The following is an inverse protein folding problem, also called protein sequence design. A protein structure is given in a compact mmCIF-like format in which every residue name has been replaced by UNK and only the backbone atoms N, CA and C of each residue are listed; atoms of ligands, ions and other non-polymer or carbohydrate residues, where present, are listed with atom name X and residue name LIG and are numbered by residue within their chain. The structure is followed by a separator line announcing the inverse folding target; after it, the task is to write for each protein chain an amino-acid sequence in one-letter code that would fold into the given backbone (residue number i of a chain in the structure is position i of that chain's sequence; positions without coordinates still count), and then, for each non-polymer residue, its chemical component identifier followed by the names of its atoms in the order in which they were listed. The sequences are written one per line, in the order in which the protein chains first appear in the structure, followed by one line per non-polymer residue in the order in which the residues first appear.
data_IF_549212995893
#
_entry.id   IF_549212995893
#
_cell.length_a   1.000
_cell.length_b   1.000
_cell.length_c   1.000
_cell.angle_alpha   90.00
_cell.angle_beta   90.00
_cell.angle_gamma   90.00
#
_symmetry.space_group_name_H-M   'P 1'
#
loop_
_entity.id
_entity.type
_entity.pdbx_description
1 polymer ?
#
# COMPACT_ATOMS: atom_id res chain seq x y z
N UNK A 1 15.52 59.30 -14.43
CA UNK A 1 16.04 57.53 -15.23
C UNK A 1 16.20 56.82 -14.39
N UNK A 2 15.19 56.05 -13.77
CA UNK A 2 15.00 55.08 -12.70
C UNK A 2 15.39 53.53 -13.43
N UNK A 3 16.33 52.99 -13.06
CA UNK A 3 16.34 51.52 -13.38
C UNK A 3 16.11 50.53 -12.39
N UNK A 4 14.82 50.14 -12.25
CA UNK A 4 14.14 49.42 -11.43
C UNK A 4 15.14 48.20 -11.59
N UNK A 5 15.64 47.40 -10.39
CA UNK A 5 16.46 46.15 -10.61
C UNK A 5 15.20 45.05 -10.11
N UNK A 6 14.18 44.27 -11.32
CA UNK A 6 13.53 43.38 -10.43
C UNK A 6 14.84 42.26 -10.09
N UNK A 7 15.03 41.97 -9.02
CA UNK A 7 15.41 40.43 -8.62
C UNK A 7 14.46 39.64 -8.41
N UNK A 8 14.53 38.68 -9.19
CA UNK A 8 13.83 37.32 -9.07
C UNK A 8 14.83 36.64 -8.15
N UNK A 9 14.33 36.30 -7.47
CA UNK A 9 14.38 35.11 -6.37
C UNK A 9 13.97 33.64 -6.82
N UNK A 10 14.91 33.05 -7.93
CA UNK A 10 14.37 31.42 -8.11
C UNK A 10 14.38 30.41 -6.92
N UNK A 11 13.55 30.53 -6.34
CA UNK A 11 13.29 29.51 -5.20
C UNK A 11 13.15 28.04 -5.48
N UNK A 12 14.43 27.63 -5.71
CA UNK A 12 14.35 25.87 -6.03
C UNK A 12 14.22 25.18 -4.55
N UNK A 13 12.77 24.86 -4.99
CA UNK A 13 12.24 23.94 -3.66
C UNK A 13 12.73 22.75 -3.96
N UNK A 14 12.90 22.22 -2.96
CA UNK A 14 13.87 20.58 -2.87
C UNK A 14 12.16 19.40 -3.02
N UNK A 15 12.21 19.12 -4.37
CA UNK A 15 11.30 18.23 -4.58
C UNK A 15 11.23 17.06 -3.80
N UNK A 16 11.13 17.53 -2.62
CA UNK A 16 10.84 16.44 -1.56
C UNK A 16 9.84 15.59 -1.94
N UNK A 17 10.41 14.12 -0.61
CA UNK A 17 8.55 12.75 -0.78
C UNK A 17 7.70 13.35 -0.19
N UNK A 18 6.60 13.43 -1.18
CA UNK A 18 5.11 13.75 -0.32
C UNK A 18 5.36 12.98 0.41
N UNK A 19 4.65 13.23 1.70
CA UNK A 19 4.07 12.22 3.00
C UNK A 19 3.16 12.82 3.72
N UNK A 20 1.96 11.88 3.68
CA UNK A 20 0.21 12.28 4.20
C UNK A 20 0.25 11.48 5.56
N UNK A 21 -0.38 12.38 6.61
CA UNK A 21 -1.15 11.23 7.81
C UNK A 21 -2.20 11.91 8.14
N UNK A 22 -2.90 10.92 7.97
CA UNK A 22 -4.45 10.72 8.33
C UNK A 22 -4.78 9.79 9.54
N UNK A 23 -6.05 9.40 9.72
CA UNK A 23 -7.46 9.23 10.54
C UNK A 23 -8.29 8.86 9.92
N UNK A 24 -8.66 7.30 10.40
CA UNK A 24 -10.34 7.24 9.86
C UNK A 24 -10.90 6.31 10.97
N UNK A 25 -11.93 5.32 10.42
CA UNK A 25 -13.05 4.73 10.79
C UNK A 25 -13.85 4.01 10.10
N UNK A 26 -13.76 3.28 10.09
CA UNK A 26 -15.05 1.93 9.38
C UNK A 26 -15.58 1.29 9.66
N UNK A 27 -17.01 1.08 9.52
CA UNK A 27 -17.73 -0.05 9.74
C UNK A 27 -18.12 -1.30 8.96
N UNK A 28 -18.48 -2.17 9.68
CA UNK A 28 -18.71 -3.10 8.22
C UNK A 28 -19.58 -2.79 7.32
N UNK A 29 -19.88 -2.89 6.36
CA UNK A 29 -20.18 -2.31 4.91
C UNK A 29 -20.14 -1.25 4.49
N UNK A 30 -18.96 -0.42 4.89
CA UNK A 30 -18.80 0.67 4.79
C UNK A 30 -17.24 1.04 4.30
N UNK A 31 -16.98 2.08 3.17
CA UNK A 31 -16.18 2.22 2.39
C UNK A 31 -15.26 3.65 2.99
N UNK A 32 -14.53 3.44 3.93
CA UNK A 32 -13.40 5.07 4.30
C UNK A 32 -12.85 5.15 3.01
N UNK A 33 -12.31 6.33 2.29
CA UNK A 33 -11.58 6.89 1.12
C UNK A 33 -11.05 7.86 1.31
N UNK A 34 -9.66 7.98 0.99
CA UNK A 34 -8.91 9.67 1.19
C UNK A 34 -7.89 9.73 -0.30
N UNK A 35 -8.47 10.93 -0.91
CA UNK A 35 -7.23 11.25 -1.87
C UNK A 35 -5.72 11.41 -1.64
N UNK A 36 -5.08 10.17 -2.20
CA UNK A 36 -3.56 11.02 -1.74
C UNK A 36 -2.76 11.69 -2.93
N UNK A 37 -3.87 12.17 -3.68
CA UNK A 37 -3.21 12.92 -5.05
C UNK A 37 -2.46 12.09 -5.91
N UNK A 38 -2.06 12.61 -6.94
CA UNK A 38 -1.57 12.02 -8.32
C UNK A 38 -2.31 11.02 -8.84
N UNK A 39 -3.75 11.34 -8.78
CA UNK A 39 -5.03 10.28 -9.30
C UNK A 39 -5.19 9.33 -8.74
N UNK A 40 -4.27 8.93 -7.37
CA UNK A 40 -4.66 7.81 -6.66
C UNK A 40 -5.24 8.14 -5.21
N UNK A 41 -6.12 7.11 -4.87
CA UNK A 41 -7.16 7.43 -3.35
C UNK A 41 -6.43 5.95 -2.61
N UNK A 42 -6.50 6.06 -1.21
CA UNK A 42 -6.54 4.90 -0.22
C UNK A 42 -7.98 4.27 0.12
N UNK A 43 -8.52 3.08 -0.26
CA UNK A 43 -9.67 2.51 0.33
C UNK A 43 -9.62 1.84 1.43
N UNK A 44 -9.66 1.93 2.55
CA UNK A 44 -9.85 1.14 3.81
C UNK A 44 -11.77 0.95 4.01
N UNK A 45 -11.66 -1.09 4.05
CA UNK A 45 -13.25 -1.38 4.39
C UNK A 45 -12.55 -1.98 5.77
N UNK A 46 -13.68 -2.54 6.46
CA UNK A 46 -13.29 -3.84 7.46
C UNK A 46 -12.58 -4.59 6.80
N UNK A 47 -12.59 -5.72 5.78
CA UNK A 47 -11.78 -6.44 5.33
C UNK A 47 -10.46 -6.50 4.16
N UNK A 48 -10.07 -4.87 3.83
CA UNK A 48 -9.19 -4.58 3.29
C UNK A 48 -8.60 -3.72 3.35
N UNK A 49 -7.27 -2.86 2.85
CA UNK A 49 -6.43 -1.92 2.14
C UNK A 49 -6.07 -2.09 0.99
N UNK A 50 -6.44 -0.95 0.30
CA UNK A 50 -6.53 -0.78 -1.07
C UNK A 50 -5.99 0.56 -1.43
N UNK A 51 -4.99 0.64 -2.63
CA UNK A 51 -4.62 1.76 -3.17
C UNK A 51 -5.38 1.64 -5.08
N UNK A 52 -6.13 2.59 -4.87
CA UNK A 52 -6.31 2.57 -6.60
C UNK A 52 -6.52 3.94 -7.31
N UNK A 53 -6.67 3.87 -8.75
CA UNK A 53 -6.52 5.00 -9.34
C UNK A 53 -8.02 5.53 -9.17
N UNK A 54 -8.18 7.02 -9.74
CA UNK A 54 -9.38 7.48 -9.49
C UNK A 54 -9.66 7.54 -10.93
N UNK A 55 -11.13 7.35 -11.10
CA UNK A 55 -12.43 7.49 -10.14
C UNK A 55 -11.95 6.24 -9.18
N UNK A 56 -12.23 6.12 -8.35
CA UNK A 56 -12.25 4.85 -7.44
C UNK A 56 -13.35 4.07 -8.11
N UNK A 57 -13.44 2.38 -7.86
CA UNK A 57 -14.56 1.86 -8.49
C UNK A 57 -14.21 0.46 -7.29
N UNK A 58 -15.50 -0.59 -6.74
CA UNK A 58 -14.90 -1.44 -6.20
C UNK A 58 -14.14 -2.74 -6.70
N UNK A 59 -14.54 -2.35 -8.74
CA UNK A 59 -14.01 -3.27 -9.38
C UNK A 59 -12.86 -2.65 -10.29
N UNK A 60 -12.28 -1.47 -9.90
CA UNK A 60 -10.92 -1.31 -10.29
C UNK A 60 -9.52 -1.87 -9.61
N UNK A 61 -8.56 -1.65 -10.64
CA UNK A 61 -7.28 -2.73 -10.00
C UNK A 61 -6.65 -1.83 -8.70
N UNK A 62 -6.58 -3.06 -7.50
CA UNK A 62 -5.44 -2.52 -6.64
C UNK A 62 -3.96 -2.55 -6.95
N UNK A 63 -3.43 -1.70 -6.48
CA UNK A 63 -1.95 -1.07 -6.84
C UNK A 63 -1.06 -1.41 -5.73
N UNK A 64 -2.13 -2.09 -4.84
CA UNK A 64 -1.01 -2.83 -3.55
C UNK A 64 -0.85 -4.21 -3.99
N UNK A 65 -1.46 -4.55 -4.85
CA UNK A 65 -1.78 -6.09 -4.75
C UNK A 65 -0.27 -7.52 -5.56
N UNK A 66 0.20 -6.87 -6.64
CA UNK A 66 1.23 -6.87 -7.32
C UNK A 66 2.56 -6.48 -6.53
N UNK A 67 3.30 -5.66 -5.65
CA UNK A 67 4.32 -5.00 -5.47
C UNK A 67 4.64 -5.91 -4.54
N UNK A 68 6.24 -6.38 -4.56
CA UNK A 68 6.55 -7.60 -3.73
C UNK A 68 7.76 -7.34 -3.71
N UNK A 69 9.04 -6.72 -4.23
CA UNK A 69 10.40 -6.73 -4.52
C UNK A 69 11.14 -5.84 -3.12
N UNK A 70 12.37 -7.31 -2.95
CA UNK A 70 12.48 -8.28 -3.14
C UNK A 70 11.27 -9.09 -2.25
N UNK A 71 10.97 -9.83 -3.13
CA UNK A 71 9.72 -10.97 -2.38
C UNK A 71 9.91 -11.48 -0.88
N UNK A 72 9.04 -10.42 -0.34
CA UNK A 72 9.04 -10.63 1.44
C UNK A 72 7.43 -10.93 1.84
N UNK A 73 7.00 -11.86 0.46
CA UNK A 73 5.21 -11.78 0.65
C UNK A 73 4.19 -11.25 0.09
N UNK A 74 3.52 -11.17 -0.01
CA UNK A 74 2.63 -10.27 -0.01
C UNK A 74 2.15 -9.31 0.85
N UNK A 75 1.59 -8.08 0.48
CA UNK A 75 1.36 -7.03 1.12
C UNK A 75 0.23 -7.26 1.86
N UNK A 76 0.81 -7.40 3.74
CA UNK A 76 -0.75 -7.92 4.83
C UNK A 76 -1.75 -6.84 4.49
N UNK A 77 -2.38 -6.34 3.58
CA UNK A 77 -3.36 -5.53 3.70
C UNK A 77 -4.74 -6.39 3.52
N UNK A 78 -4.76 -7.37 3.67
CA UNK A 78 -6.04 -8.14 3.97
C UNK A 78 -6.47 -8.00 5.82
N UNK A 79 -7.88 -7.73 5.90
CA UNK A 79 -8.05 -7.23 7.05
C UNK A 79 -9.58 -8.59 7.73
N UNK A 80 -8.66 -9.74 7.66
CA UNK A 80 -9.33 -11.21 8.14
C UNK A 80 -9.84 -10.93 9.77
N UNK A 81 -11.07 -11.77 10.17
CA UNK A 81 -10.90 -11.63 11.64
C UNK A 81 -10.49 -12.43 12.17
N UNK A 82 -9.97 -13.68 11.67
CA UNK A 82 -9.18 -14.89 12.40
C UNK A 82 -8.27 -14.68 12.62
N UNK A 83 -7.57 -13.34 12.06
CA UNK A 83 -6.23 -12.58 12.46
C UNK A 83 -6.24 -11.99 13.80
N UNK A 84 -7.40 -12.19 13.90
CA UNK A 84 -7.01 -10.61 15.74
C UNK A 84 -8.24 -12.48 16.73
N UNK A 85 -8.47 -13.68 16.32
CA UNK A 85 -8.52 -14.50 17.20
C UNK A 85 -8.02 -15.48 17.46
N UNK A 86 -8.13 -16.55 18.69
CA UNK A 86 -7.28 -17.66 18.28
C UNK A 86 -8.21 -18.65 17.37
N UNK A 87 -7.64 -19.89 17.58
CA UNK A 87 -8.54 -21.03 16.71
C UNK A 87 -10.03 -21.48 17.12
N UNK A 88 -10.14 -21.31 18.74
CA UNK A 88 -10.97 -21.40 19.64
C UNK A 88 -12.41 -19.98 19.75
N UNK A 89 -11.95 -19.40 18.72
CA UNK A 89 -12.44 -17.91 18.12
C UNK A 89 -12.55 -16.79 19.15
N UNK A 90 -12.00 -17.03 20.42
CA UNK A 90 -11.55 -16.37 21.49
C UNK A 90 -10.83 -14.96 21.21
N UNK A 91 -11.09 -13.83 21.82
CA UNK A 91 -9.85 -12.96 21.13
C UNK A 91 -8.74 -12.90 21.98
N UNK A 92 -7.42 -12.73 20.79
CA UNK A 92 -6.12 -13.00 20.90
C UNK A 92 -5.99 -11.52 21.99
N UNK A 93 -4.48 -12.29 22.97
CA UNK A 93 -4.02 -11.10 23.63
C UNK A 93 -3.41 -10.19 23.03
N UNK A 94 -3.41 -8.66 23.94
CA UNK A 94 -3.12 -7.76 23.41
C UNK A 94 -1.95 -7.50 22.60
N UNK A 95 -0.65 -8.39 23.67
CA UNK A 95 0.77 -8.35 22.95
C UNK A 95 0.97 -9.56 21.71
N UNK A 96 -0.18 -9.80 21.62
CA UNK A 96 -0.66 -10.98 20.13
C UNK A 96 -0.93 -9.76 18.98
N UNK A 97 -1.82 -9.11 19.33
CA UNK A 97 -3.05 -7.71 18.09
C UNK A 97 -1.78 -6.52 17.98
N UNK A 98 -1.17 -6.42 18.61
CA UNK A 98 0.24 -5.15 18.25
C UNK A 98 1.16 -5.42 18.19
N UNK A 99 1.35 -6.78 17.34
CA UNK A 99 2.26 -7.41 16.02
C UNK A 99 1.17 -6.92 14.33
N UNK A 100 0.10 -7.51 15.10
CA UNK A 100 -0.87 -7.41 13.68
C UNK A 100 -1.57 -5.96 13.34
N UNK A 101 -1.58 -5.01 14.57
CA UNK A 101 -1.96 -3.53 13.89
C UNK A 101 -1.21 -2.90 13.01
N UNK A 102 0.42 -3.30 12.97
CA UNK A 102 0.84 -2.46 11.77
C UNK A 102 0.88 -2.71 10.52
N UNK A 103 0.28 -2.48 9.73
CA UNK A 103 0.28 -2.59 8.67
C UNK A 103 0.95 -1.88 7.59
N UNK A 104 2.21 -2.40 6.87
CA UNK A 104 2.82 -2.09 5.54
C UNK A 104 2.72 -2.21 4.45
N UNK A 105 2.67 -1.61 3.29
CA UNK A 105 2.46 -1.84 2.06
C UNK A 105 3.32 -1.10 1.31
N UNK A 106 3.20 -1.46 0.16
CA UNK A 106 3.92 -0.82 -1.39
C UNK A 106 2.76 -0.54 -2.27
N UNK A 107 2.52 0.56 -3.22
CA UNK A 107 1.68 0.58 -4.08
C UNK A 107 2.54 1.36 -5.12
N UNK A 108 1.86 0.78 -6.22
CA UNK A 108 2.30 1.41 -7.94
C UNK A 108 1.71 3.03 -8.26
N UNK A 109 2.45 3.71 -8.53
CA UNK A 109 2.13 4.89 -8.98
C UNK A 109 0.60 5.27 -9.99
N UNK A 110 1.06 4.03 -11.12
CA UNK A 110 0.13 4.58 -12.15
C UNK A 110 -0.40 2.96 -13.09
N UNK A 111 -1.31 3.04 -13.41
CA UNK A 111 -1.69 1.58 -13.88
C UNK A 111 -0.63 0.91 -15.14
N UNK A 112 0.63 1.81 -15.78
CA UNK A 112 1.57 0.71 -16.60
C UNK A 112 2.51 0.04 -15.61
N UNK A 113 2.76 0.57 -14.21
CA UNK A 113 3.84 0.50 -13.62
C UNK A 113 2.95 -0.84 -12.69
N UNK A 114 1.70 -1.00 -12.26
CA UNK A 114 0.37 -1.68 -12.18
C UNK A 114 0.87 -2.99 -12.91
N UNK A 115 0.45 -2.99 -14.06
CA UNK A 115 0.62 -3.91 -15.14
C UNK A 115 1.77 -4.51 -15.16
N UNK A 116 2.99 -4.24 -15.04
CA UNK A 116 4.54 -4.45 -15.50
C UNK A 116 4.44 -5.18 -13.90
N UNK A 117 4.19 -4.45 -12.40
CA UNK A 117 4.07 -5.90 -11.53
C UNK A 117 3.64 -6.89 -11.40
N UNK A 118 2.25 -6.56 -12.20
CA UNK A 118 1.75 -8.09 -11.74
C UNK A 118 2.76 -8.89 -12.98
N UNK A 119 2.48 -7.97 -14.08
CA UNK A 119 3.21 -9.29 -14.78
C UNK A 119 4.37 -10.27 -14.35
N UNK A 120 5.19 -9.39 -13.86
CA UNK A 120 6.47 -9.79 -13.22
C UNK A 120 6.30 -10.66 -11.89
N UNK A 121 5.10 -10.70 -10.90
CA UNK A 121 4.97 -11.62 -9.92
C UNK A 121 4.20 -12.82 -10.78
N UNK A 122 3.56 -12.93 -11.39
CA UNK A 122 3.21 -13.85 -12.13
C UNK A 122 3.85 -14.72 -13.34
N UNK A 123 5.37 -14.23 -13.69
CA UNK A 123 6.72 -14.75 -13.72
C UNK A 123 7.18 -15.39 -12.77
N UNK A 124 6.89 -14.95 -11.83
CA UNK A 124 8.01 -15.33 -10.77
C UNK A 124 6.74 -16.35 -9.98
N UNK A 125 5.98 -16.50 -9.93
CA UNK A 125 5.34 -17.81 -9.49
C UNK A 125 4.34 -18.76 -10.25
N UNK A 126 4.72 -18.52 -11.52
CA UNK A 126 4.42 -19.46 -12.52
C UNK A 126 5.43 -20.06 -13.20
N UNK A 127 6.91 -19.31 -13.43
CA UNK A 127 7.85 -20.06 -14.37
C UNK A 127 9.03 -20.49 -13.61
N UNK A 128 9.85 -21.62 -14.18
CA UNK A 128 11.11 -21.97 -13.68
C UNK A 128 12.06 -20.83 -13.60
N UNK A 129 12.54 -20.66 -12.11
CA UNK A 129 13.65 -20.01 -11.84
C UNK A 129 14.39 -19.45 -12.59
N UNK A 130 15.51 -19.13 -12.98
CA UNK A 130 16.71 -18.78 -13.67
C UNK A 130 17.87 -18.50 -12.78
N UNK A 131 19.01 -20.07 -13.11
CA UNK A 131 20.41 -20.12 -12.72
C UNK A 131 21.38 -18.78 -13.33
N UNK A 132 21.96 -17.75 -12.59
CA UNK A 132 22.54 -17.19 -13.20
C UNK A 132 24.11 -17.89 -13.39
N UNK A 133 24.84 -17.24 -13.73
CA UNK A 133 26.37 -17.55 -13.96
C UNK A 133 26.85 -17.15 -12.31
N UNK A 134 26.43 -16.84 -11.66
CA UNK A 134 27.28 -17.06 -10.28
C UNK A 134 26.30 -18.11 -8.91
N UNK A 135 25.63 -18.68 -10.00
CA UNK A 135 24.57 -19.79 -8.99
C UNK A 135 23.21 -18.87 -8.26
N UNK A 136 23.25 -17.65 -8.39
CA UNK A 136 22.29 -17.22 -8.00
C UNK A 136 20.66 -17.96 -8.71
N UNK A 137 19.71 -17.64 -7.75
CA UNK A 137 18.62 -18.62 -8.41
C UNK A 137 17.70 -17.40 -8.52
N UNK A 138 17.03 -16.61 -9.42
CA UNK A 138 16.38 -15.38 -9.87
C UNK A 138 14.95 -16.17 -10.46
N UNK A 139 13.62 -15.60 -9.24
CA UNK A 139 12.12 -16.25 -10.07
C UNK A 139 11.52 -14.54 -10.78
N UNK A 140 11.19 -14.92 -11.68
CA UNK A 140 11.01 -13.93 -12.40
C UNK A 140 11.73 -13.17 -13.93
N UNK A 141 11.92 -11.68 -14.37
CA UNK A 141 12.77 -11.74 -15.09
C UNK A 141 13.86 -11.08 -14.61
N UNK A 142 15.09 -11.89 -14.74
CA UNK A 142 16.30 -11.62 -14.83
C UNK A 142 16.87 -10.06 -14.95
N UNK A 143 17.29 -9.18 -13.54
CA UNK A 143 17.78 -8.01 -14.00
C UNK A 143 16.36 -7.03 -13.84
N UNK A 144 15.29 -7.20 -13.66
CA UNK A 144 13.95 -6.83 -13.31
C UNK A 144 14.18 -5.49 -11.97
N UNK A 145 13.87 -4.36 -12.29
CA UNK A 145 13.91 -2.90 -11.24
C UNK A 145 12.39 -2.99 -11.02
N UNK A 146 11.99 -2.62 -10.10
CA UNK A 146 10.85 -2.41 -9.53
C UNK A 146 10.42 -0.90 -9.82
N UNK A 147 9.70 -0.19 -10.82
CA UNK A 147 9.41 0.91 -10.68
C UNK A 147 9.36 2.08 -9.56
N UNK A 148 9.59 3.37 -9.61
CA UNK A 148 9.20 3.83 -8.23
C UNK A 148 8.06 3.65 -7.55
N UNK A 149 7.98 3.10 -6.34
CA UNK A 149 6.81 2.46 -5.38
C UNK A 149 6.49 3.52 -4.58
N UNK A 150 5.27 4.07 -4.05
CA UNK A 150 4.46 4.62 -2.92
C UNK A 150 4.85 3.73 -1.80
N UNK A 151 4.82 4.11 -0.57
CA UNK A 151 4.86 2.80 0.74
C UNK A 151 3.75 4.00 1.54
N UNK A 152 3.48 2.71 2.18
CA UNK A 152 2.46 3.08 3.24
C UNK A 152 2.84 2.57 4.50
N UNK A 153 1.85 2.75 5.63
CA UNK A 153 1.79 2.20 7.00
C UNK A 153 0.24 2.31 7.14
N UNK A 154 -0.69 1.51 7.33
CA UNK A 154 -2.28 1.19 8.35
C UNK A 154 -1.76 1.06 9.69
N UNK A 155 -2.17 1.59 10.53
CA UNK A 155 -1.91 1.28 12.21
C UNK A 155 -3.46 1.04 12.75
N UNK A 156 -3.86 -0.01 12.55
CA UNK A 156 -5.17 -0.60 13.33
C UNK A 156 -5.97 -0.26 14.48
N UNK A 157 -6.21 0.11 15.37
CA UNK A 157 -6.82 0.82 16.13
C UNK A 157 -8.39 0.49 16.57
N UNK A 158 -8.86 0.08 17.66
CA UNK A 158 -10.03 -0.16 18.64
C UNK A 158 -10.99 -1.33 17.32
N UNK A 159 -10.33 -2.40 17.53
CA UNK A 159 -11.09 -3.66 16.25
C UNK A 159 -12.02 -4.38 17.24
N UNK A 160 -13.31 -3.85 16.57
CA UNK A 160 -14.42 -4.12 17.21
C UNK A 160 -14.88 -5.45 16.27
N UNK A 161 -14.89 -6.75 17.20
CA UNK A 161 -15.52 -8.35 16.70
C UNK A 161 -17.07 -8.76 17.12
N UNK A 162 -17.47 -8.82 16.02
CA UNK A 162 -18.49 -9.99 15.97
C UNK A 162 -18.70 -11.28 16.15
N UNK A 163 -19.76 -12.22 16.20
CA UNK A 163 -19.71 -13.28 16.40
C UNK A 163 -18.31 -13.95 17.11
N UNK A 164 -17.81 -13.90 17.94
CA UNK A 164 -16.50 -14.29 18.78
C UNK A 164 -17.52 -15.33 19.23
N UNK A 165 -16.78 -16.06 19.60
CA UNK A 165 -17.08 -17.49 20.36
C UNK A 165 -16.95 -18.88 19.84
N UNK A 166 -16.68 -20.21 20.71
CA UNK A 166 -16.72 -21.55 19.93
C UNK A 166 -18.09 -21.55 18.77
N UNK A 167 -17.45 -22.12 17.40
CA UNK A 167 -18.33 -22.69 16.71
C UNK A 167 -19.02 -21.38 15.95
N UNK A 168 -19.02 -20.16 16.38
CA UNK A 168 -19.06 -19.53 15.28
C UNK A 168 -17.99 -18.54 14.45
N UNK A 169 -17.78 -17.40 13.59
CA UNK A 169 -17.30 -16.98 12.28
C UNK A 169 -16.78 -15.70 12.81
N UNK A 170 -15.87 -15.26 13.43
CA UNK A 170 -15.95 -13.79 13.79
C UNK A 170 -15.70 -12.91 12.16
N UNK A 171 -16.00 -11.45 12.50
CA UNK A 171 -16.59 -10.93 11.74
C UNK A 171 -15.74 -9.24 12.18
N UNK A 172 -14.96 -8.56 11.73
CA UNK A 172 -14.63 -7.15 11.81
C UNK A 172 -16.15 -6.24 11.45
N UNK A 173 -16.68 -5.65 13.11
CA UNK A 173 -17.81 -5.25 13.11
C UNK A 173 -17.20 -3.65 12.69
N UNK A 174 -16.37 -3.00 13.45
CA UNK A 174 -15.62 -2.06 13.29
C UNK A 174 -14.13 -1.86 13.59
N UNK A 175 -13.28 -0.80 12.88
CA UNK A 175 -11.78 -0.78 13.08
C UNK A 175 -11.69 0.75 13.32
N UNK A 176 -10.56 1.44 13.86
CA UNK A 176 -10.26 2.81 13.84
C UNK A 176 -8.84 2.42 13.12
N UNK A 177 -8.26 3.57 12.85
CA UNK A 177 -6.62 3.79 12.01
C UNK A 177 -6.44 4.96 11.40
N UNK A 178 -4.82 4.90 11.48
CA UNK A 178 -3.89 5.93 11.50
C UNK A 178 -3.28 5.53 10.02
N UNK A 179 -2.90 6.22 8.90
CA UNK A 179 -2.04 5.70 8.29
C UNK A 179 -0.98 6.94 7.74
N UNK A 180 -0.30 6.44 7.51
CA UNK A 180 0.95 6.92 7.21
C UNK A 180 1.36 6.84 5.83
N UNK A 181 1.68 7.72 4.58
CA UNK A 181 2.13 7.55 3.33
C UNK A 181 3.11 8.55 2.84
N UNK A 182 4.07 7.77 2.09
CA UNK A 182 5.34 8.46 1.42
C UNK A 182 4.78 8.01 0.31
N UNK A 183 5.37 9.04 -0.64
CA UNK A 183 5.30 9.04 -2.29
C UNK A 183 6.82 8.81 -2.48
N UNK A 184 7.48 8.50 -3.68
CA UNK A 184 8.79 9.08 -4.07
C UNK A 184 8.79 9.80 -4.68
N UNK A 185 9.96 10.76 -4.74
CA UNK A 185 10.31 12.21 -5.28
C UNK A 185 9.86 12.22 -7.05
N UNK A 186 8.69 13.06 -7.15
CA UNK A 186 8.44 12.81 -8.70
C UNK A 186 9.43 13.13 -10.22
N UNK A 187 9.37 12.32 -10.59
CA UNK A 187 10.48 12.14 -12.03
C UNK A 187 10.58 13.33 -12.71
N UNK A 188 11.73 14.06 -12.25
CA UNK A 188 11.91 15.38 -13.06
C UNK A 188 12.32 14.78 -14.27
N UNK A 189 11.05 15.12 -15.09
CA UNK A 189 11.09 14.99 -16.50
C UNK A 189 12.47 15.93 -16.95
N UNK A 190 13.09 15.25 -17.61
CA UNK A 190 14.16 15.95 -17.97
C UNK A 190 14.08 17.12 -19.57
N UNK A 191 13.70 18.34 -19.57
CA UNK A 191 13.32 19.15 -20.47
C UNK A 191 14.72 19.22 -20.89
N UNK A 192 15.52 18.47 -22.13
CA UNK A 192 16.02 18.46 -23.46
C UNK A 192 16.29 19.84 -23.36
N UNK A 193 17.87 20.67 -23.16
CA UNK A 193 17.98 21.91 -23.50
C UNK A 193 17.83 21.54 -25.15
#
# INVERSE_FOLDING_TARGET
MDKILILVFLIAYPLLAQQQHFSGSVQRGQVYTHDLGRNLVLRVTTTSIEVQAVPADPRADDYTGCVTPPFHGPNPTDLEAWQFVTDQNELLPESELDQLRRRKFQFTLDAAANKKACDELNLALYTSPVTQKDGTIVYGTPGYKSPPLGTGVVTLRNIELIHVGRGQKAEVQRLDFTVDVVFPPAATKSTKP
#
